data_IF_117560579941
#
_entry.id   IF_117560579941
#
_cell.length_a   1.000
_cell.length_b   1.000
_cell.length_c   1.000
_cell.angle_alpha   90.00
_cell.angle_beta   90.00
_cell.angle_gamma   90.00
#
_symmetry.space_group_name_H-M   'P 1'
#
loop_
_entity.id
_entity.type
_entity.pdbx_description
1 polymer ?
#
# COMPACT_ATOMS: atom_id res chain seq x y z
N UNK A 1 -30.08 4.80 6.64
CA UNK A 1 -28.31 3.87 6.13
C UNK A 1 -27.10 3.55 7.22
N UNK A 2 -26.53 2.67 7.12
CA UNK A 2 -25.33 2.89 8.38
C UNK A 2 -24.35 3.41 8.29
N UNK A 3 -23.33 4.13 8.48
CA UNK A 3 -22.35 4.84 8.08
C UNK A 3 -21.25 4.72 7.39
N UNK A 4 -21.00 3.42 7.21
CA UNK A 4 -20.02 2.86 6.69
C UNK A 4 -20.50 2.55 5.21
N UNK A 5 -21.79 2.11 4.92
CA UNK A 5 -22.78 1.80 3.52
C UNK A 5 -22.83 3.32 2.79
N UNK A 6 -22.99 4.17 3.95
CA UNK A 6 -23.47 5.60 3.12
C UNK A 6 -21.64 6.24 2.57
N UNK A 7 -20.62 5.90 3.11
CA UNK A 7 -19.31 6.38 3.53
C UNK A 7 -18.95 5.99 2.26
N UNK A 8 -19.17 4.33 1.44
CA UNK A 8 -19.04 3.69 0.05
C UNK A 8 -20.23 4.05 -0.98
N UNK A 9 -21.10 3.95 -0.68
CA UNK A 9 -22.05 4.66 -1.79
C UNK A 9 -21.74 6.22 -2.03
N UNK A 10 -20.97 7.21 -0.95
CA UNK A 10 -20.49 8.79 -1.23
C UNK A 10 -19.73 8.27 -2.25
N UNK A 11 -18.14 7.18 -1.70
CA UNK A 11 -17.15 7.10 -2.58
C UNK A 11 -17.40 6.37 -3.86
N UNK A 12 -18.23 5.57 -4.09
CA UNK A 12 -18.48 4.83 -5.40
C UNK A 12 -19.26 5.92 -6.63
N UNK A 13 -19.90 6.84 -6.02
CA UNK A 13 -20.30 7.84 -6.97
C UNK A 13 -19.60 9.04 -7.47
N UNK A 14 -18.43 9.04 -6.22
CA UNK A 14 -17.08 10.35 -6.74
C UNK A 14 -16.36 9.76 -7.38
N UNK A 15 -16.05 8.36 -7.58
CA UNK A 15 -15.14 7.37 -8.32
C UNK A 15 -15.85 7.27 -10.05
N UNK A 16 -16.87 7.41 -10.21
CA UNK A 16 -17.63 7.38 -11.43
C UNK A 16 -17.97 8.97 -12.13
N UNK A 17 -17.97 10.06 -11.55
CA UNK A 17 -18.43 11.13 -11.84
C UNK A 17 -17.20 12.47 -11.41
N UNK A 18 -16.27 11.60 -11.25
CA UNK A 18 -14.19 12.13 -10.66
C UNK A 18 -14.84 13.71 -9.72
N UNK A 19 -15.87 14.32 -9.89
CA UNK A 19 -15.97 15.53 -9.21
C UNK A 19 -17.52 15.75 -9.10
N UNK A 20 -17.79 16.34 -7.82
CA UNK A 20 -19.04 16.46 -7.69
C UNK A 20 -19.56 17.43 -6.40
N UNK A 21 -21.05 18.19 -6.48
CA UNK A 21 -21.11 19.29 -5.68
C UNK A 21 -21.44 18.38 -4.43
N UNK A 22 -20.82 19.23 -3.36
CA UNK A 22 -21.45 18.80 -2.05
C UNK A 22 -23.71 18.81 -1.89
N UNK A 23 -23.50 20.04 -2.39
CA UNK A 23 -25.11 19.66 -2.79
C UNK A 23 -25.97 18.27 -3.34
N UNK A 24 -25.31 17.96 -4.51
CA UNK A 24 -25.66 16.73 -5.40
C UNK A 24 -25.36 15.57 -4.84
N UNK A 25 -24.17 15.78 -4.04
CA UNK A 25 -23.83 14.02 -3.07
C UNK A 25 -25.05 14.46 -2.13
N UNK A 26 -25.38 15.61 -1.11
CA UNK A 26 -26.67 15.81 -0.42
C UNK A 26 -28.22 15.37 -0.98
N UNK A 27 -28.30 15.63 -1.99
CA UNK A 27 -29.54 15.36 -2.65
C UNK A 27 -29.57 13.70 -2.92
N UNK A 28 -28.50 13.03 -3.71
CA UNK A 28 -28.47 11.88 -3.84
C UNK A 28 -28.27 10.51 -3.14
N UNK A 29 -28.26 11.39 -1.87
CA UNK A 29 -27.74 10.21 -0.99
C UNK A 29 -29.16 10.00 -0.15
N UNK A 30 -29.81 11.21 0.36
CA UNK A 30 -31.08 11.36 1.42
C UNK A 30 -30.53 11.96 2.50
N UNK A 31 -29.19 11.99 2.62
CA UNK A 31 -29.10 12.22 4.52
C UNK A 31 -28.86 13.73 4.85
N UNK A 32 -28.99 14.11 5.71
CA UNK A 32 -28.76 15.34 6.21
C UNK A 32 -27.75 15.82 6.17
N UNK A 33 -27.78 17.47 5.91
CA UNK A 33 -26.21 17.94 4.94
C UNK A 33 -24.77 17.89 6.00
N UNK A 34 -25.62 17.45 7.80
CA UNK A 34 -24.59 17.69 8.94
C UNK A 34 -23.84 17.09 8.96
N UNK A 35 -24.65 15.30 8.50
CA UNK A 35 -23.86 13.96 8.17
C UNK A 35 -23.14 13.44 6.97
N UNK A 36 -23.73 14.20 6.02
CA UNK A 36 -22.59 13.80 4.76
C UNK A 36 -21.31 15.14 4.96
N UNK A 37 -21.41 16.17 5.21
CA UNK A 37 -20.31 16.68 5.74
C UNK A 37 -19.08 15.96 6.42
N UNK A 38 -20.11 14.93 7.24
CA UNK A 38 -18.91 14.48 8.84
C UNK A 38 -18.70 13.32 7.66
N UNK A 39 -19.26 12.44 7.22
CA UNK A 39 -18.49 11.62 6.19
C UNK A 39 -17.68 12.13 4.96
N UNK A 40 -18.19 12.92 4.43
CA UNK A 40 -16.94 13.67 3.79
C UNK A 40 -15.56 13.95 4.39
N UNK A 41 -15.44 14.37 5.42
CA UNK A 41 -14.55 15.13 6.15
C UNK A 41 -13.84 13.75 6.71
N UNK A 42 -14.54 12.45 7.40
CA UNK A 42 -14.00 11.18 7.12
C UNK A 42 -13.11 10.45 5.87
N UNK A 43 -13.92 10.91 4.41
CA UNK A 43 -13.30 9.95 3.62
C UNK A 43 -12.02 11.18 3.17
N UNK A 44 -11.80 12.32 3.62
CA UNK A 44 -10.69 12.97 2.78
C UNK A 44 -9.83 13.41 3.80
N UNK A 45 -10.20 12.99 5.21
CA UNK A 45 -9.05 12.76 6.21
C UNK A 45 -8.29 11.59 5.91
N UNK A 46 -8.47 10.27 5.44
CA UNK A 46 -8.52 9.17 4.86
C UNK A 46 -7.68 9.08 3.42
N UNK A 47 -7.79 10.35 2.52
CA UNK A 47 -7.25 10.19 1.74
C UNK A 47 -7.55 9.73 0.40
N UNK A 48 -9.54 9.92 0.50
CA UNK A 48 -9.85 8.94 -0.61
C UNK A 48 -10.76 10.19 -1.69
N UNK A 49 -10.82 11.44 -1.07
CA UNK A 49 -11.41 12.69 -1.09
C UNK A 49 -10.69 13.70 -1.87
N UNK A 50 -10.81 14.90 -1.96
CA UNK A 50 -10.46 16.16 -2.19
C UNK A 50 -11.37 16.93 -2.44
N UNK A 51 -11.33 17.97 -1.05
CA UNK A 51 -12.74 18.76 -1.04
C UNK A 51 -12.09 20.44 -1.29
N UNK A 52 -12.84 20.98 -2.60
CA UNK A 52 -12.37 22.14 -2.96
C UNK A 52 -13.79 22.98 -3.15
N UNK A 53 -14.19 24.21 -2.45
CA UNK A 53 -14.77 25.48 -2.68
C UNK A 53 -16.62 24.84 -2.73
N UNK A 54 -16.68 24.30 -2.42
CA UNK A 54 -18.39 23.05 -2.69
C UNK A 54 -18.50 22.45 -3.20
N UNK A 55 -17.20 21.40 -3.61
CA UNK A 55 -17.32 19.99 -4.42
C UNK A 55 -16.43 19.37 -3.46
N UNK A 56 -16.39 18.18 -3.69
CA UNK A 56 -15.39 17.03 -3.62
C UNK A 56 -15.30 16.53 -5.04
N UNK A 57 -13.73 15.49 -4.88
CA UNK A 57 -12.76 15.51 -6.40
C UNK A 57 -12.54 13.76 -5.68
N UNK A 58 -13.06 12.90 -6.46
CA UNK A 58 -12.47 11.36 -6.54
C UNK A 58 -10.79 12.24 -6.29
N UNK A 59 -9.81 11.79 -5.51
CA UNK A 59 -8.73 11.59 -6.01
C UNK A 59 -7.99 9.73 -6.15
N UNK A 60 -7.41 9.59 -7.28
CA UNK A 60 -6.94 8.05 -7.36
C UNK A 60 -6.35 8.13 -6.13
N UNK A 61 -6.30 7.28 -5.14
CA UNK A 61 -5.95 7.05 -4.45
C UNK A 61 -4.57 7.02 -4.40
N UNK A 62 -3.69 8.20 -4.29
CA UNK A 62 -2.13 8.55 -4.66
C UNK A 62 -1.19 7.34 -4.52
N UNK A 63 -1.09 6.53 -5.39
CA UNK A 63 0.35 5.51 -5.26
C UNK A 63 1.58 6.51 -4.70
N UNK A 64 1.14 6.73 -3.46
CA UNK A 64 2.19 7.35 -2.38
C UNK A 64 3.14 8.09 -3.04
N UNK A 65 3.04 9.59 -3.23
CA UNK A 65 4.51 9.98 -3.88
C UNK A 65 5.26 10.04 -2.22
N UNK A 66 7.08 10.32 -2.93
CA UNK A 66 7.99 10.25 -2.43
C UNK A 66 7.75 11.13 -1.16
N UNK A 67 7.00 12.26 -1.62
CA UNK A 67 6.49 13.71 -0.40
C UNK A 67 5.43 13.46 0.47
N UNK A 68 5.10 11.92 0.35
CA UNK A 68 3.57 11.77 1.76
C UNK A 68 4.40 11.34 2.82
N UNK A 69 5.77 10.40 2.37
CA UNK A 69 6.80 9.83 3.66
C UNK A 69 7.10 10.57 4.64
N UNK A 70 7.02 10.10 5.68
CA UNK A 70 7.49 11.10 7.00
C UNK A 70 8.95 10.54 7.07
N UNK A 71 9.73 11.87 7.32
CA UNK A 71 10.95 11.88 7.47
C UNK A 71 11.85 10.24 8.03
N UNK A 72 11.14 9.90 9.29
CA UNK A 72 11.47 8.60 9.50
C UNK A 72 11.38 7.57 8.15
N UNK A 73 10.43 7.38 7.90
CA UNK A 73 10.61 6.52 6.50
C UNK A 73 11.25 6.83 5.18
N UNK A 74 11.89 8.16 5.29
CA UNK A 74 12.98 8.19 4.39
C UNK A 74 14.30 7.88 4.67
N UNK A 75 14.28 8.01 6.06
CA UNK A 75 15.81 7.89 6.90
C UNK A 75 15.91 6.13 6.83
N UNK A 76 14.79 5.54 7.21
CA UNK A 76 15.04 4.36 6.73
C UNK A 76 15.13 3.45 5.25
N UNK A 77 14.68 3.92 4.26
CA UNK A 77 14.94 3.53 3.31
C UNK A 77 15.90 3.70 2.81
N UNK A 78 16.20 5.43 3.25
CA UNK A 78 18.13 5.84 2.90
C UNK A 78 19.09 4.49 3.51
N UNK A 79 18.95 4.08 4.78
CA UNK A 79 19.58 2.94 4.86
C UNK A 79 19.57 2.08 4.52
N UNK A 80 18.66 1.05 3.99
CA UNK A 80 18.13 0.21 3.44
C UNK A 80 18.40 -0.10 2.45
N UNK A 81 18.60 1.52 1.32
CA UNK A 81 18.92 0.83 0.06
C UNK A 81 20.48 0.68 -0.01
N UNK A 82 21.09 0.84 0.56
CA UNK A 82 22.40 0.75 0.58
C UNK A 82 23.04 -0.99 0.88
N UNK A 83 21.92 -1.61 0.92
CA UNK A 83 22.56 -3.07 1.28
C UNK A 83 21.58 -3.63 0.08
N UNK A 84 20.77 -2.98 -0.85
CA UNK A 84 20.65 -3.54 -2.33
C UNK A 84 21.79 -3.66 -3.47
N UNK A 85 22.45 -4.15 -4.17
CA UNK A 85 23.16 -4.59 -4.86
C UNK A 85 22.97 -5.31 -5.92
N UNK A 86 23.12 -4.29 -7.28
CA UNK A 86 23.11 -5.20 -8.34
C UNK A 86 22.95 -6.67 -8.38
N UNK A 87 22.08 -7.29 -9.10
CA UNK A 87 21.62 -8.76 -9.50
C UNK A 87 20.97 -9.49 -8.09
N UNK A 88 20.29 -8.25 -7.48
CA UNK A 88 19.30 -8.69 -6.10
C UNK A 88 18.46 -9.17 -6.75
N UNK A 89 17.71 -10.30 -6.00
CA UNK A 89 16.49 -10.58 -6.34
C UNK A 89 15.89 -9.98 -4.67
N UNK A 90 15.15 -9.14 -5.05
CA UNK A 90 14.46 -8.90 -3.77
C UNK A 90 12.86 -9.35 -3.33
N UNK A 91 12.69 -9.39 -2.30
CA UNK A 91 11.31 -9.55 -1.57
C UNK A 91 10.68 -8.33 -0.91
N UNK A 92 9.85 -7.67 -1.52
CA UNK A 92 9.36 -6.50 -0.99
C UNK A 92 8.06 -6.55 -0.46
N UNK A 93 7.83 -6.44 0.73
CA UNK A 93 6.01 -6.92 1.20
C UNK A 93 5.50 -5.64 0.68
N UNK A 94 4.38 -5.60 1.36
CA UNK A 94 3.34 -4.56 1.70
C UNK A 94 3.50 -3.53 2.99
N UNK A 95 3.66 -2.12 2.32
CA UNK A 95 3.62 -0.65 2.91
C UNK A 95 4.55 0.19 2.52
N UNK A 96 3.91 1.50 3.46
CA UNK A 96 4.78 2.49 3.55
C UNK A 96 6.31 2.81 3.22
N UNK A 97 6.78 1.67 4.24
CA UNK A 97 8.56 1.88 4.28
C UNK A 97 9.18 1.24 3.49
N UNK A 98 8.41 -0.15 3.17
CA UNK A 98 9.15 -0.82 1.57
C UNK A 98 8.86 0.11 0.39
N UNK A 99 7.54 0.56 0.55
CA UNK A 99 7.53 1.17 -0.74
C UNK A 99 8.50 2.72 -0.68
N UNK A 100 8.63 3.00 0.19
CA UNK A 100 9.36 4.18 0.25
C UNK A 100 10.70 3.66 -0.70
N UNK A 101 11.63 2.51 0.61
CA UNK A 101 12.82 1.87 -0.17
C UNK A 101 12.41 2.01 -1.36
N UNK A 102 11.47 1.11 -1.95
CA UNK A 102 11.06 1.33 -3.63
C UNK A 102 11.61 2.34 -4.42
N UNK A 103 10.72 3.36 -3.80
CA UNK A 103 11.59 4.43 -4.66
C UNK A 103 12.87 5.17 -4.47
N UNK A 104 13.37 4.97 -3.75
CA UNK A 104 15.28 4.78 -3.89
C UNK A 104 16.04 4.01 -4.41
N UNK A 105 15.05 2.81 -4.84
CA UNK A 105 15.72 2.39 -5.89
C UNK A 105 15.31 2.27 -7.38
N UNK A 106 14.55 3.31 -7.73
CA UNK A 106 14.65 3.74 -9.14
C UNK A 106 15.83 4.42 -9.45
N UNK A 107 15.65 3.82 -11.33
CA UNK A 107 17.08 3.79 -11.73
C UNK A 107 18.55 2.89 -11.46
N UNK A 108 17.78 2.60 -10.17
CA UNK A 108 18.87 0.78 -10.29
C UNK A 108 18.77 0.00 -11.50
N UNK A 109 19.74 -0.76 -11.64
CA UNK A 109 19.76 -2.11 -12.60
C UNK A 109 19.89 -3.21 -12.58
N UNK A 110 19.64 -4.46 -12.96
CA UNK A 110 19.56 -5.70 -12.84
C UNK A 110 19.15 -6.57 -11.62
N UNK A 111 18.41 -5.63 -11.04
CA UNK A 111 17.20 -5.86 -10.02
C UNK A 111 15.66 -6.59 -10.46
N UNK A 112 15.90 -7.71 -9.53
CA UNK A 112 14.32 -8.78 -9.62
C UNK A 112 13.54 -8.54 -8.30
N UNK A 113 12.17 -7.34 -8.49
CA UNK A 113 11.36 -7.36 -7.33
C UNK A 113 10.07 -8.53 -7.21
N UNK A 114 9.94 -9.27 -6.32
CA UNK A 114 8.97 -9.95 -5.80
C UNK A 114 7.69 -9.00 -4.99
N UNK A 115 6.95 -8.74 -5.37
CA UNK A 115 6.12 -7.87 -3.69
C UNK A 115 4.80 -8.20 -4.24
N UNK A 116 3.75 -8.41 -2.84
CA UNK A 116 2.73 -8.36 -2.95
C UNK A 116 1.81 -6.72 -2.97
N UNK A 117 2.59 -6.00 -3.66
CA UNK A 117 2.28 -4.25 -3.02
C UNK A 117 1.43 -3.64 -4.25
N UNK A 118 0.50 -3.22 -4.75
CA UNK A 118 0.03 -2.81 -5.70
C UNK A 118 0.59 -1.64 -6.28
N UNK A 119 1.40 -0.50 -4.94
CA UNK A 119 1.91 0.68 -4.82
C UNK A 119 3.19 0.29 -5.53
N UNK A 120 4.07 -0.19 -5.14
CA UNK A 120 5.48 -1.33 -5.90
C UNK A 120 5.27 -1.66 -7.04
N UNK A 121 4.17 -2.44 -7.46
CA UNK A 121 4.50 -2.94 -9.28
C UNK A 121 3.97 -1.69 -10.18
N UNK A 122 3.14 -0.69 -9.55
CA UNK A 122 3.11 -0.05 -10.03
C UNK A 122 3.86 1.31 -10.51
N UNK A 123 5.00 1.39 -9.23
CA UNK A 123 5.93 2.12 -9.53
C UNK A 123 6.70 1.44 -10.29
N UNK A 124 7.17 0.50 -10.79
CA UNK A 124 8.28 0.06 -11.58
C UNK A 124 7.78 -0.57 -12.90
N UNK A 125 6.39 -0.31 -13.06
CA UNK A 125 6.07 -0.72 -14.10
C UNK A 125 5.78 0.52 -15.00
N UNK A 126 6.30 1.86 -14.69
CA UNK A 126 6.74 3.14 -15.10
C UNK A 126 7.93 3.75 -15.48
N UNK A 127 8.57 2.43 -14.96
CA UNK A 127 10.31 3.31 -14.90
C UNK A 127 11.48 1.74 -14.67
N UNK A 128 10.81 1.16 -16.49
CA UNK A 128 11.42 -0.36 -16.74
C UNK A 128 12.65 -0.62 -16.66
N UNK A 129 13.38 -0.62 -15.82
CA UNK A 129 14.71 -0.91 -15.78
C UNK A 129 14.77 -2.15 -14.69
N UNK A 130 13.72 -2.45 -13.88
CA UNK A 130 13.42 -3.35 -12.75
C UNK A 130 12.60 -4.46 -12.92
N UNK A 131 13.23 -5.47 -13.23
CA UNK A 131 12.26 -6.77 -13.58
C UNK A 131 11.21 -7.00 -12.09
N UNK A 132 9.52 -6.89 -12.21
CA UNK A 132 8.60 -6.94 -10.97
C UNK A 132 7.79 -8.37 -11.32
N UNK A 133 7.73 -9.05 -9.96
CA UNK A 133 6.91 -10.29 -10.15
C UNK A 133 5.62 -9.49 -9.26
N UNK A 134 4.63 -9.66 -9.57
CA UNK A 134 3.31 -10.02 -8.64
C UNK A 134 2.81 -11.19 -7.92
N UNK A 135 2.78 -11.32 -6.97
CA UNK A 135 2.69 -12.80 -6.16
C UNK A 135 1.25 -12.99 -7.05
N UNK A 136 0.29 -12.02 -6.61
CA UNK A 136 -1.10 -12.32 -7.57
C UNK A 136 -1.72 -12.80 -6.44
N UNK A 137 -3.15 -13.63 -5.91
CA UNK A 137 -3.84 -13.77 -5.34
C UNK A 137 -5.36 -12.27 -4.85
N UNK A 138 -5.65 -12.07 -4.04
CA UNK A 138 -6.96 -11.38 -3.79
C UNK A 138 -6.34 -9.96 -3.34
N UNK A 139 -6.79 -8.91 -3.82
CA UNK A 139 -6.96 -7.76 -3.72
C UNK A 139 -7.41 -6.91 -2.43
N UNK A 140 -6.63 -6.84 -1.04
CA UNK A 140 -7.28 -5.89 -0.28
C UNK A 140 -7.10 -4.24 -0.64
N UNK A 141 -8.17 -3.61 -0.66
CA UNK A 141 -8.37 -2.43 -1.18
C UNK A 141 -7.39 -1.48 -0.27
N UNK A 142 -7.75 -1.65 1.13
CA UNK A 142 -7.45 -0.75 1.80
C UNK A 142 -5.95 -0.62 2.25
N UNK A 143 -5.27 -1.95 2.06
CA UNK A 143 -3.80 -1.89 2.26
C UNK A 143 -3.16 -1.69 1.02
N UNK A 144 -3.91 -1.63 -0.18
CA UNK A 144 -3.55 -1.81 -1.44
C UNK A 144 -2.63 -2.80 -1.82
N UNK A 145 -2.77 -3.96 -1.11
CA UNK A 145 -1.80 -5.35 -0.92
C UNK A 145 -2.64 -6.61 -1.36
N UNK A 146 -2.16 -7.25 -2.48
CA UNK A 146 -2.17 -8.90 -2.61
C UNK A 146 -2.14 -9.77 -1.25
N UNK A 147 -3.20 -10.54 -0.70
CA UNK A 147 -3.58 -11.06 0.56
C UNK A 147 -3.54 -12.61 0.06
N UNK A 148 -3.98 -13.58 0.93
CA UNK A 148 -4.81 -15.08 0.88
C UNK A 148 -3.49 -16.40 0.44
N UNK A 149 -3.71 -17.14 0.16
CA UNK A 149 -3.09 -18.44 0.18
C UNK A 149 -2.44 -18.91 -1.13
N UNK A 150 -3.02 -18.20 -2.26
CA UNK A 150 -2.08 -17.72 -3.45
C UNK A 150 -0.73 -17.11 -3.01
N UNK A 151 -0.48 -15.97 -2.54
CA UNK A 151 0.46 -15.10 -2.20
C UNK A 151 1.06 -16.47 -0.92
N UNK A 152 1.02 -16.90 -0.32
CA UNK A 152 1.47 -17.98 0.53
C UNK A 152 2.41 -19.07 -0.09
N UNK A 153 1.45 -19.82 -0.99
CA UNK A 153 1.78 -20.14 -1.85
C UNK A 153 3.16 -19.71 -2.56
N UNK A 154 2.97 -18.78 -3.60
CA UNK A 154 3.60 -18.12 -4.64
C UNK A 154 5.05 -18.19 -4.06
N UNK A 155 5.12 -17.53 -2.71
CA UNK A 155 6.04 -16.66 -2.02
C UNK A 155 7.13 -18.15 -1.32
N UNK A 156 6.38 -19.76 -0.91
CA UNK A 156 7.28 -20.30 -0.54
C UNK A 156 7.87 -21.23 -2.27
N UNK A 157 7.55 -21.08 -2.99
CA UNK A 157 8.05 -21.58 -4.19
C UNK A 157 9.31 -20.81 -4.40
N UNK A 158 9.75 -19.63 -4.44
CA UNK A 158 10.41 -18.43 -4.36
C UNK A 158 11.85 -18.66 -3.52
N UNK A 159 12.89 -18.20 -4.38
CA UNK A 159 14.12 -17.98 -3.08
C UNK A 159 14.30 -16.47 -3.88
N UNK A 160 14.91 -15.80 -2.43
CA UNK A 160 15.20 -14.39 -2.99
C UNK A 160 16.74 -13.18 -2.04
N UNK A 161 17.53 -13.01 -2.58
CA UNK A 161 18.63 -12.65 -1.96
C UNK A 161 18.48 -12.03 -0.59
N UNK A 162 17.64 -10.99 -0.67
CA UNK A 162 17.05 -10.22 0.39
C UNK A 162 15.57 -10.09 0.73
N UNK A 163 15.00 -9.55 2.04
CA UNK A 163 13.48 -9.46 1.96
C UNK A 163 13.67 -7.99 2.89
N UNK A 164 12.80 -7.35 2.68
CA UNK A 164 12.51 -5.78 3.34
C UNK A 164 11.23 -6.12 3.87
N UNK A 165 10.55 -5.90 4.91
CA UNK A 165 9.43 -6.47 5.79
C UNK A 165 8.70 -4.79 6.16
N UNK A 166 7.64 -4.76 5.76
CA UNK A 166 7.31 -3.40 6.83
C UNK A 166 6.45 -4.33 8.33
N UNK A 167 6.63 -3.94 9.22
CA UNK A 167 5.70 -3.93 10.07
C UNK A 167 5.01 -2.70 11.16
N UNK A 168 4.15 -3.08 12.21
CA UNK A 168 3.91 -2.07 12.71
C UNK A 168 4.18 -1.90 14.25
N UNK A 169 5.54 -3.04 14.61
CA UNK A 169 5.81 -2.82 15.74
C UNK A 169 6.76 -4.01 16.12
N UNK A 170 8.31 -3.78 16.46
CA UNK A 170 9.20 -5.06 17.08
C UNK A 170 9.15 -5.21 18.32
N UNK A 171 8.46 -6.70 18.79
CA UNK A 171 8.53 -6.86 20.34
C UNK A 171 9.75 -7.69 20.32
N UNK A 172 10.92 -7.54 21.02
CA UNK A 172 11.77 -8.30 21.51
C UNK A 172 11.96 -9.65 20.98
N UNK A 173 11.69 -10.27 21.92
CA UNK A 173 11.69 -12.24 21.65
C UNK A 173 10.72 -12.57 21.34
N UNK A 174 9.23 -12.02 21.02
CA UNK A 174 7.95 -11.83 20.37
C UNK A 174 7.78 -11.84 18.70
N UNK A 175 8.73 -11.52 18.10
CA UNK A 175 8.89 -10.97 16.49
C UNK A 175 7.98 -9.64 15.85
N UNK A 176 7.45 -10.03 14.95
CA UNK A 176 7.14 -8.87 14.27
C UNK A 176 5.62 -8.69 14.63
N UNK A 177 5.14 -7.46 14.45
CA UNK A 177 3.55 -7.32 14.78
C UNK A 177 3.42 -6.46 13.81
N UNK A 178 2.06 -7.50 13.10
CA UNK A 178 0.87 -6.35 12.26
C UNK A 178 -0.10 -6.44 12.33
N UNK A 179 -1.43 -5.16 11.93
CA UNK A 179 -2.50 -4.38 12.60
C UNK A 179 -3.60 -5.75 11.90
N UNK A 180 -3.52 -6.93 10.93
CA UNK A 180 -4.46 -7.19 10.75
C UNK A 180 -3.76 -9.09 10.32
N UNK A 181 -4.50 -10.26 10.78
CA UNK A 181 -4.48 -11.47 10.72
C UNK A 181 -4.12 -11.91 8.76
N UNK A 182 -4.56 -11.09 7.79
CA UNK A 182 -3.71 -11.45 6.49
C UNK A 182 -2.38 -10.86 6.19
N UNK A 183 -2.57 -9.99 7.12
CA UNK A 183 -0.52 -9.59 6.46
C UNK A 183 -0.12 -10.58 7.64
N UNK A 184 -0.60 -10.65 8.86
CA UNK A 184 0.77 -12.07 9.62
C UNK A 184 0.76 -13.28 9.12
N UNK A 185 -0.53 -13.66 8.04
CA UNK A 185 -0.21 -14.91 7.20
C UNK A 185 0.65 -14.70 6.04
N UNK A 186 0.46 -13.99 5.59
CA UNK A 186 1.62 -13.33 4.41
C UNK A 186 3.00 -13.50 5.10
N UNK A 187 3.15 -12.41 6.24
CA UNK A 187 4.38 -11.98 6.75
C UNK A 187 5.21 -13.23 7.09
N UNK A 188 3.97 -14.44 7.76
CA UNK A 188 4.89 -15.56 8.03
C UNK A 188 5.20 -16.23 7.69
N UNK A 189 4.85 -16.44 6.29
CA UNK A 189 5.67 -17.36 5.48
C UNK A 189 6.87 -16.62 4.74
N UNK A 190 7.31 -15.54 4.53
CA UNK A 190 8.35 -14.53 3.96
C UNK A 190 9.88 -15.16 4.45
N UNK A 191 10.19 -15.58 6.13
CA UNK A 191 11.28 -16.44 6.29
C UNK A 191 11.65 -17.80 5.20
N UNK A 192 10.57 -18.19 5.07
CA UNK A 192 10.77 -19.36 4.15
C UNK A 192 11.01 -18.81 2.49
N UNK A 193 11.37 -18.37 2.43
CA UNK A 193 12.09 -17.24 0.68
C UNK A 193 13.48 -16.79 0.77
N UNK A 194 13.74 -16.26 1.97
CA UNK A 194 15.52 -15.33 2.04
C UNK A 194 16.50 -16.55 2.19
N UNK A 195 17.69 -16.28 2.42
CA UNK A 195 18.63 -16.86 3.09
C UNK A 195 18.40 -16.47 4.20
N UNK A 196 18.97 -17.65 5.65
CA UNK A 196 18.87 -17.76 6.74
C UNK A 196 18.84 -16.08 7.56
N UNK A 197 19.61 -15.28 6.98
CA UNK A 197 19.86 -13.97 7.78
C UNK A 197 18.22 -12.79 7.67
N UNK A 198 17.41 -12.60 8.16
CA UNK A 198 16.56 -11.70 8.81
C UNK A 198 17.43 -10.25 8.13
N UNK A 199 16.95 -9.30 7.32
CA UNK A 199 17.54 -8.15 7.88
C UNK A 199 17.11 -6.77 8.58
N UNK A 200 16.64 -7.18 9.86
CA UNK A 200 15.44 -6.08 10.64
C UNK A 200 16.70 -4.66 10.43
#
# INVERSE_FOLDING_TARGET
>A
MKNDERREKIYDMLVREEKMSVNDIIRRVGDSPATIRRDLTFLEKNGYILRTHGYAKYIQPEIVHMKEFSADKIAIARAAVKLVEEGDALLLDSGFSTLALAYQMVGMKNLSIVTNSIPVAHLYSTHGEIQTYLTGGFLRVREAALVGREVEEYVSRIHVSKLFLSTTGVRGTEGLSCVTPFQAEVTGVYPCCGPGNLVD
#
